data_IF_745333855956
#
_entry.id   IF_745333855956
#
_cell.length_a   1.000
_cell.length_b   1.000
_cell.length_c   1.000
_cell.angle_alpha   90.00
_cell.angle_beta   90.00
_cell.angle_gamma   90.00
#
_symmetry.space_group_name_H-M   'P 1'
#
loop_
_entity.id
_entity.type
_entity.pdbx_description
1 polymer ?
#
# COMPACT_ATOMS: atom_id res chain seq x y z
N UNK A 1 -3.18 17.34 -37.01
CA UNK A 1 -2.44 15.84 -37.25
C UNK A 1 -1.71 15.66 -35.90
N UNK A 2 -2.81 14.75 -35.15
CA UNK A 2 -2.60 13.99 -34.04
C UNK A 2 -1.11 12.76 -34.55
N UNK A 3 -0.45 12.69 -33.68
CA UNK A 3 0.94 11.74 -34.61
C UNK A 3 -0.12 10.55 -33.32
N UNK A 4 -0.20 9.40 -34.54
CA UNK A 4 -0.49 7.98 -33.80
C UNK A 4 0.83 7.62 -33.59
N UNK A 5 0.52 7.40 -32.01
CA UNK A 5 1.68 6.83 -31.62
C UNK A 5 1.90 5.10 -31.92
N UNK A 6 2.66 4.59 -32.57
CA UNK A 6 2.16 3.56 -33.17
C UNK A 6 2.92 2.30 -31.83
N UNK A 7 1.88 2.21 -31.16
CA UNK A 7 1.68 1.02 -30.22
C UNK A 7 2.40 -0.41 -31.13
N UNK A 8 3.12 -0.35 -32.14
CA UNK A 8 3.83 -1.52 -32.30
C UNK A 8 4.64 -2.42 -31.06
N UNK A 9 3.35 -2.62 -30.05
CA UNK A 9 4.02 -3.29 -29.02
C UNK A 9 4.32 -4.04 -29.50
N UNK A 10 4.77 -5.39 -28.24
CA UNK A 10 5.07 -7.07 -28.28
C UNK A 10 3.73 -7.91 -29.01
N UNK A 11 2.51 -7.04 -28.45
CA UNK A 11 0.98 -7.68 -29.68
C UNK A 11 1.52 -7.76 -31.01
N UNK A 12 2.41 -7.08 -31.85
CA UNK A 12 2.36 -6.98 -33.29
C UNK A 12 3.86 -7.85 -33.87
N UNK A 13 4.17 -8.57 -31.84
CA UNK A 13 5.66 -9.26 -33.05
C UNK A 13 5.08 -10.81 -32.54
N UNK A 14 5.92 -11.56 -34.11
CA UNK A 14 5.32 -13.09 -34.01
C UNK A 14 5.65 -13.71 -32.45
N UNK A 15 4.73 -14.20 -31.94
CA UNK A 15 4.87 -15.20 -30.85
C UNK A 15 6.13 -16.11 -30.99
N UNK A 16 6.68 -16.42 -32.31
CA UNK A 16 8.17 -17.44 -31.99
C UNK A 16 9.02 -16.71 -31.99
N UNK A 17 9.13 -15.51 -31.94
CA UNK A 17 10.50 -14.33 -31.99
C UNK A 17 10.69 -13.93 -30.52
N UNK A 18 9.32 -13.91 -29.99
CA UNK A 18 9.41 -13.59 -28.55
C UNK A 18 9.64 -14.78 -27.50
N UNK A 19 9.04 -15.78 -28.10
CA UNK A 19 9.55 -17.25 -27.07
C UNK A 19 11.31 -17.32 -27.67
N UNK A 20 12.13 -17.43 -28.59
CA UNK A 20 13.42 -17.56 -29.40
C UNK A 20 14.07 -16.40 -27.95
N UNK A 21 13.67 -15.02 -28.19
CA UNK A 21 13.91 -14.19 -27.52
C UNK A 21 14.38 -14.59 -25.82
N UNK A 22 12.86 -15.06 -25.28
CA UNK A 22 13.31 -15.12 -23.77
C UNK A 22 13.80 -16.43 -23.66
N UNK A 23 14.06 -17.42 -24.17
CA UNK A 23 14.66 -18.46 -24.22
C UNK A 23 16.44 -18.51 -24.21
N UNK A 24 17.12 -17.02 -25.17
CA UNK A 24 17.81 -16.93 -24.96
C UNK A 24 18.15 -16.14 -24.03
N UNK A 25 17.53 -15.11 -23.53
CA UNK A 25 17.88 -14.27 -22.75
C UNK A 25 18.02 -15.05 -21.31
N UNK A 26 16.89 -16.58 -21.10
CA UNK A 26 16.94 -17.24 -19.76
C UNK A 26 18.36 -18.04 -19.80
N UNK A 27 18.73 -18.79 -21.05
CA UNK A 27 20.50 -18.89 -20.83
C UNK A 27 21.01 -18.47 -20.32
N UNK A 28 21.48 -17.18 -21.23
CA UNK A 28 22.18 -16.12 -20.73
C UNK A 28 22.50 -15.68 -18.81
N UNK A 29 21.17 -15.76 -18.82
CA UNK A 29 21.33 -15.48 -17.05
C UNK A 29 21.93 -16.38 -16.60
N UNK A 30 21.31 -17.61 -16.73
CA UNK A 30 22.19 -19.03 -16.14
C UNK A 30 23.54 -18.72 -16.26
N UNK A 31 24.19 -18.62 -17.82
CA UNK A 31 25.42 -18.68 -17.35
C UNK A 31 26.40 -17.49 -17.10
N UNK A 32 25.86 -16.32 -16.92
CA UNK A 32 26.13 -15.12 -16.35
C UNK A 32 26.25 -15.27 -14.46
N UNK A 33 25.05 -15.39 -13.90
CA UNK A 33 24.59 -15.45 -12.50
C UNK A 33 24.74 -16.74 -11.67
N UNK A 34 24.62 -17.94 -12.55
CA UNK A 34 24.90 -19.56 -12.37
C UNK A 34 23.14 -19.55 -12.11
N UNK A 35 23.25 -20.93 -12.07
CA UNK A 35 21.96 -21.40 -12.18
C UNK A 35 21.18 -21.32 -10.94
N UNK A 36 22.02 -21.59 -9.51
CA UNK A 36 21.32 -21.07 -8.23
C UNK A 36 20.87 -19.86 -7.95
N UNK A 37 20.72 -18.82 -8.81
CA UNK A 37 20.96 -17.38 -8.72
C UNK A 37 20.25 -16.70 -9.48
N UNK A 38 19.47 -17.70 -10.27
CA UNK A 38 18.54 -16.92 -11.42
C UNK A 38 17.51 -16.43 -10.60
N UNK A 39 16.50 -15.57 -10.16
CA UNK A 39 15.65 -15.40 -9.50
C UNK A 39 14.13 -16.20 -10.67
N UNK A 40 13.38 -17.21 -9.50
CA UNK A 40 12.37 -18.23 -9.69
C UNK A 40 11.01 -16.97 -9.58
N UNK A 41 10.33 -16.83 -10.15
CA UNK A 41 8.77 -16.74 -10.06
C UNK A 41 8.43 -16.49 -8.34
N UNK A 42 8.75 -17.74 -7.95
CA UNK A 42 8.24 -17.48 -6.62
C UNK A 42 9.27 -16.44 -5.83
N UNK A 43 10.19 -15.89 -6.12
CA UNK A 43 11.32 -14.84 -5.94
C UNK A 43 11.01 -13.54 -5.76
N UNK A 44 10.42 -13.25 -7.43
CA UNK A 44 9.90 -12.24 -7.59
C UNK A 44 8.50 -12.12 -7.13
N UNK A 45 7.71 -12.98 -6.82
CA UNK A 45 5.95 -12.80 -5.73
C UNK A 45 6.44 -12.33 -4.66
N UNK A 46 7.70 -13.10 -3.97
CA UNK A 46 7.58 -13.08 -2.64
C UNK A 46 8.57 -11.26 -2.35
N UNK A 47 9.17 -11.02 -3.51
CA UNK A 47 10.21 -9.64 -3.03
C UNK A 47 8.85 -8.36 -3.84
N UNK A 48 8.12 -8.98 -4.61
CA UNK A 48 6.59 -7.60 -4.58
C UNK A 48 5.85 -7.63 -3.17
N UNK A 49 5.51 -8.89 -2.69
CA UNK A 49 4.75 -9.05 -1.07
C UNK A 49 5.85 -8.09 -0.19
N UNK A 50 6.66 -8.25 -0.35
CA UNK A 50 7.80 -7.32 0.85
C UNK A 50 7.51 -5.97 0.55
N UNK A 51 7.86 -5.31 -0.88
CA UNK A 51 7.43 -4.02 -1.19
C UNK A 51 6.75 -3.41 -0.91
N UNK A 52 4.96 -4.57 -1.00
CA UNK A 52 3.83 -3.96 -0.75
C UNK A 52 3.56 -4.10 0.86
N UNK A 53 4.56 -4.80 1.76
CA UNK A 53 4.28 -4.59 2.92
C UNK A 53 4.70 -3.43 3.60
N UNK A 54 6.07 -3.24 2.93
CA UNK A 54 6.63 -2.02 3.50
C UNK A 54 5.87 -0.57 2.73
N UNK A 55 5.14 -0.04 1.64
CA UNK A 55 4.07 0.62 1.39
C UNK A 55 2.93 0.55 2.69
N UNK A 56 2.21 -0.26 3.43
CA UNK A 56 1.50 -0.69 4.32
C UNK A 56 2.23 0.37 5.26
N UNK A 57 3.45 -0.53 5.76
CA UNK A 57 3.98 0.21 7.30
C UNK A 57 4.04 1.81 6.62
N UNK A 58 4.63 2.29 5.82
CA UNK A 58 4.89 4.09 5.67
C UNK A 58 3.42 4.57 5.62
N UNK A 59 2.49 4.06 4.58
CA UNK A 59 1.18 4.54 5.15
C UNK A 59 0.77 4.75 6.39
N UNK A 60 0.58 3.44 7.08
CA UNK A 60 0.05 3.19 8.79
C UNK A 60 1.16 4.62 9.38
N UNK A 61 1.76 4.42 9.07
CA UNK A 61 2.98 5.61 9.57
C UNK A 61 2.30 6.81 9.53
N UNK A 62 1.81 7.24 8.54
CA UNK A 62 1.67 8.50 7.93
C UNK A 62 0.47 9.17 8.52
N UNK A 63 0.02 7.66 8.23
CA UNK A 63 -1.87 7.72 8.84
C UNK A 63 -1.68 8.35 10.47
N UNK A 64 -0.96 7.71 11.46
CA UNK A 64 -0.76 7.94 12.86
C UNK A 64 -0.50 8.99 12.67
N UNK A 65 0.47 10.24 12.05
CA UNK A 65 1.23 11.45 12.00
C UNK A 65 -0.03 12.02 12.23
N UNK A 66 -0.77 11.83 10.82
CA UNK A 66 -1.93 12.90 10.27
C UNK A 66 -2.70 12.66 11.32
N UNK A 67 -3.49 12.02 12.15
CA UNK A 67 -4.40 11.45 13.15
C UNK A 67 -3.92 12.03 14.39
N UNK A 68 -2.63 12.58 14.60
CA UNK A 68 -1.89 13.46 15.94
C UNK A 68 -1.94 14.50 15.62
N UNK A 69 -1.79 15.18 14.17
CA UNK A 69 -2.02 16.74 13.66
C UNK A 69 -2.93 16.64 13.82
N UNK A 70 -4.40 16.32 13.70
CA UNK A 70 -5.67 16.60 13.82
C UNK A 70 -6.20 16.55 15.07
N UNK A 71 -5.75 15.56 15.96
CA UNK A 71 -6.26 15.62 17.14
C UNK A 71 -6.02 16.79 18.33
N UNK A 72 -4.44 17.40 17.65
CA UNK A 72 -4.42 18.88 18.02
C UNK A 72 -4.45 19.90 17.30
N UNK A 73 -5.27 19.39 16.54
CA UNK A 73 -6.19 20.92 15.86
C UNK A 73 -7.59 20.69 16.57
N UNK A 74 -8.32 19.99 16.45
CA UNK A 74 -9.33 19.79 17.06
C UNK A 74 -9.40 20.56 18.86
N UNK A 75 -10.23 21.81 18.69
CA UNK A 75 -10.82 22.62 19.35
C UNK A 75 -11.79 21.49 20.46
N UNK A 76 -11.60 21.09 22.06
CA UNK A 76 -12.32 20.40 22.79
C UNK A 76 -13.65 21.03 22.44
N UNK A 77 -14.57 20.48 22.20
CA UNK A 77 -15.68 21.06 22.45
C UNK A 77 -16.93 20.98 23.54
N UNK A 78 -17.02 22.11 24.08
CA UNK A 78 -17.26 22.54 25.35
C UNK A 78 -18.08 21.47 25.88
N UNK A 79 -17.40 20.97 27.28
CA UNK A 79 -18.25 19.73 27.54
C UNK A 79 -19.48 20.31 28.06
N UNK A 80 -20.77 18.74 27.85
CA UNK A 80 -22.08 19.03 28.34
C UNK A 80 -21.43 19.23 29.77
N UNK A 81 -21.32 20.32 30.56
CA UNK A 81 -21.97 20.47 32.15
C UNK A 81 -22.60 19.79 32.73
N UNK A 82 -22.56 19.13 33.58
CA UNK A 82 -22.82 18.42 34.11
C UNK A 82 -24.64 18.86 34.52
N UNK A 83 -26.06 18.97 34.41
CA UNK A 83 -26.73 19.55 34.65
C UNK A 83 -27.11 19.09 35.89
N UNK A 84 -27.10 20.20 37.06
CA UNK A 84 -27.26 19.91 38.24
C UNK A 84 -28.54 19.15 38.51
N UNK A 85 -29.21 17.86 38.95
CA UNK A 85 -29.89 17.54 39.02
C UNK A 85 -31.06 18.52 40.20
N UNK A 86 -32.00 18.91 40.07
CA UNK A 86 -32.71 19.62 41.45
C UNK A 86 -32.56 18.41 42.56
N UNK A 87 -31.98 18.65 43.70
CA UNK A 87 -32.14 18.30 44.66
C UNK A 87 -33.48 18.24 45.59
N UNK A 88 -33.61 17.03 45.99
CA UNK A 88 -35.02 16.38 46.40
C UNK A 88 -34.66 17.18 48.08
N UNK A 89 -36.14 17.38 48.14
CA UNK A 89 -36.13 17.70 49.52
C UNK A 89 -36.34 16.73 50.58
N UNK A 90 -35.57 16.83 51.50
CA UNK A 90 -35.56 15.87 52.68
C UNK A 90 -36.94 16.10 53.37
N UNK A 91 -37.69 14.52 53.09
CA UNK A 91 -38.98 14.55 53.86
C UNK A 91 -38.42 14.54 55.70
N UNK A 92 -39.18 15.35 56.68
CA UNK A 92 -39.21 15.22 57.49
C UNK A 92 -40.53 14.17 57.95
N UNK A 93 -39.90 13.13 58.55
CA UNK A 93 -40.54 12.11 59.45
C UNK A 93 -40.44 12.64 60.92
N UNK A 94 -41.72 13.00 61.44
CA UNK A 94 -42.01 12.98 63.05
C UNK A 94 -41.79 12.09 63.89
#
# INVERSE_FOLDING_TARGET
MAATRTDAGFADTPRALVSAAADLFAGLQRVVIGPGRVRTARDNAWAATLEDRARHEARAELSREVAAMVARRAVPAPQPTPRRAPSRPLAKTA
#
